data_IF_649434375405
#
_entry.id   IF_649434375405
#
_cell.length_a   1.000
_cell.length_b   1.000
_cell.length_c   1.000
_cell.angle_alpha   90.00
_cell.angle_beta   90.00
_cell.angle_gamma   90.00
#
_symmetry.space_group_name_H-M   'P 1'
#
loop_
_entity.id
_entity.type
_entity.pdbx_description
1 polymer ?
#
# COMPACT_ATOMS: atom_id res chain seq x y z
N UNK A 1 -12.38 -16.00 14.44
CA UNK A 1 -11.91 -16.57 13.18
C UNK A 1 -10.85 -17.24 12.65
N UNK A 2 -11.22 -18.32 11.65
CA UNK A 2 -10.35 -18.94 10.96
C UNK A 2 -9.16 -18.14 10.55
N UNK A 3 -7.77 -19.02 9.85
CA UNK A 3 -7.05 -18.12 9.27
C UNK A 3 -7.21 -18.11 7.80
N UNK A 4 -8.53 -18.79 7.14
CA UNK A 4 -9.07 -18.56 5.94
C UNK A 4 -10.02 -17.42 5.82
N UNK A 5 -10.57 -17.43 6.93
CA UNK A 5 -11.68 -16.00 6.98
C UNK A 5 -11.11 -14.74 7.08
N UNK A 6 -9.56 -14.83 7.64
CA UNK A 6 -8.66 -13.76 7.77
C UNK A 6 -8.55 -12.59 6.10
N UNK A 7 -7.86 -14.52 5.38
CA UNK A 7 -7.53 -14.11 3.72
C UNK A 7 -8.42 -13.29 2.86
N UNK A 8 -9.73 -13.51 3.52
CA UNK A 8 -11.01 -12.94 2.60
C UNK A 8 -11.68 -11.91 2.98
N UNK A 9 -11.03 -11.13 4.13
CA UNK A 9 -11.52 -10.21 4.76
C UNK A 9 -11.73 -9.32 4.06
N UNK A 10 -12.40 -8.47 3.14
CA UNK A 10 -12.35 -6.52 2.43
C UNK A 10 -13.28 -6.16 3.74
N UNK A 11 -12.57 -4.62 3.98
CA UNK A 11 -13.08 -3.58 4.82
C UNK A 11 -13.88 -2.76 3.78
N UNK A 12 -14.82 -1.83 3.85
CA UNK A 12 -16.04 -1.65 3.28
C UNK A 12 -15.54 0.05 3.26
N UNK A 13 -15.80 1.30 2.81
CA UNK A 13 -16.07 2.37 2.77
C UNK A 13 -17.01 3.04 4.47
N UNK A 14 -16.50 3.94 5.36
CA UNK A 14 -16.79 3.71 6.45
C UNK A 14 -16.99 3.00 7.70
N UNK A 15 -16.59 1.57 7.40
CA UNK A 15 -15.77 1.05 8.25
C UNK A 15 -15.07 1.70 9.48
N UNK A 16 -15.03 1.60 11.11
CA UNK A 16 -14.05 2.03 11.64
C UNK A 16 -12.70 1.03 11.69
N UNK A 17 -11.67 1.44 12.09
CA UNK A 17 -10.40 0.46 12.13
C UNK A 17 -9.33 1.20 13.61
N UNK A 18 -9.56 0.65 14.11
CA UNK A 18 -8.18 0.62 15.56
C UNK A 18 -6.47 0.54 14.25
N UNK A 19 -5.80 1.28 14.37
CA UNK A 19 -4.56 1.17 13.42
C UNK A 19 -3.51 1.83 14.42
N UNK A 20 -2.76 0.92 15.60
CA UNK A 20 -1.85 1.85 16.56
C UNK A 20 -2.36 2.41 17.63
N UNK A 21 -3.55 1.37 18.00
CA UNK A 21 -4.31 2.35 19.15
C UNK A 21 -5.13 3.42 18.77
N UNK A 22 -5.10 4.13 17.67
CA UNK A 22 -6.10 5.15 16.98
C UNK A 22 -7.22 4.57 16.47
N UNK A 23 -8.45 5.00 16.27
CA UNK A 23 -9.35 4.85 15.44
C UNK A 23 -9.66 5.71 14.09
N UNK A 24 -9.67 5.29 13.18
CA UNK A 24 -9.87 5.77 11.97
C UNK A 24 -11.35 5.33 10.99
N UNK A 25 -11.49 6.11 10.29
CA UNK A 25 -12.77 5.90 9.12
C UNK A 25 -12.57 5.72 8.37
N UNK A 26 -12.58 4.86 6.93
CA UNK A 26 -12.65 4.24 6.15
C UNK A 26 -13.23 5.30 5.23
N UNK A 27 -12.01 6.71 4.39
CA UNK A 27 -13.15 7.36 3.75
C UNK A 27 -13.02 6.92 1.81
N UNK A 28 -11.82 5.81 1.38
CA UNK A 28 -11.68 5.38 0.28
C UNK A 28 -11.53 4.37 0.19
N UNK A 29 -11.53 3.57 -0.80
CA UNK A 29 -11.05 2.11 -1.16
C UNK A 29 -11.11 1.98 -2.50
N UNK A 30 -9.61 1.76 -2.84
CA UNK A 30 -9.04 1.90 -4.44
C UNK A 30 -8.59 0.12 -4.68
N UNK A 31 -8.91 -0.31 -5.42
CA UNK A 31 -8.42 -2.00 -6.01
C UNK A 31 -7.36 -1.34 -7.11
N UNK A 32 -6.09 -1.76 -7.06
CA UNK A 32 -5.15 -1.78 -8.25
C UNK A 32 -4.66 -3.29 -8.62
N UNK A 33 -4.75 -3.20 -9.93
CA UNK A 33 -3.76 -4.25 -10.25
C UNK A 33 -2.30 -4.13 -10.99
N UNK A 34 -1.30 -5.11 -10.86
CA UNK A 34 -0.17 -4.98 -11.19
C UNK A 34 -0.25 -5.22 -12.68
N UNK A 35 0.31 -4.20 -13.78
CA UNK A 35 0.02 -4.58 -15.28
C UNK A 35 1.50 -4.87 -16.43
N UNK A 36 2.75 -4.67 -15.36
CA UNK A 36 3.38 -4.94 -16.72
C UNK A 36 4.71 -5.91 -16.12
N UNK A 37 4.55 -6.84 -16.93
CA UNK A 37 5.21 -8.01 -16.86
C UNK A 37 6.22 -7.81 -15.78
N UNK A 38 6.99 -9.17 -15.32
CA UNK A 38 8.27 -8.94 -14.19
C UNK A 38 9.34 -8.79 -15.25
N UNK A 39 9.51 -9.11 -16.13
CA UNK A 39 10.76 -8.84 -17.08
C UNK A 39 11.05 -7.98 -17.80
N UNK A 40 10.02 -7.32 -18.17
CA UNK A 40 10.07 -5.59 -18.41
C UNK A 40 10.46 -4.56 -17.44
N UNK A 41 9.74 -4.84 -16.30
CA UNK A 41 9.97 -4.22 -14.91
C UNK A 41 11.88 -4.44 -14.62
N UNK A 42 12.19 -5.29 -14.69
CA UNK A 42 13.60 -6.02 -14.37
C UNK A 42 14.29 -4.87 -15.54
N UNK A 43 14.19 -5.17 -16.65
CA UNK A 43 14.86 -4.05 -17.64
C UNK A 43 14.96 -3.00 -17.74
N UNK A 44 13.87 -2.39 -17.30
CA UNK A 44 14.25 -0.73 -17.25
C UNK A 44 14.35 -0.13 -15.45
N UNK A 45 15.49 -1.38 -14.83
CA UNK A 45 15.71 -0.36 -13.69
C UNK A 45 17.21 -1.86 -13.63
N UNK A 46 18.15 -0.91 -13.53
CA UNK A 46 19.62 -1.70 -13.43
C UNK A 46 19.76 -2.00 -11.67
N UNK A 47 18.94 -1.46 -10.73
CA UNK A 47 18.92 -2.12 -9.47
C UNK A 47 17.50 -3.18 -9.37
N UNK A 48 18.68 -4.45 -8.96
CA UNK A 48 17.45 -5.37 -9.29
C UNK A 48 16.87 -5.43 -8.00
N UNK A 49 15.41 -5.29 -8.15
CA UNK A 49 14.36 -5.26 -7.18
C UNK A 49 14.78 -6.53 -6.51
N UNK A 50 14.08 -6.88 -5.28
CA UNK A 50 14.50 -8.10 -4.21
C UNK A 50 12.87 -8.85 -4.66
N UNK A 51 12.30 -8.18 -5.01
CA UNK A 51 10.52 -8.79 -4.86
C UNK A 51 9.86 -8.34 -6.09
N UNK A 52 9.19 -8.43 -6.77
CA UNK A 52 8.52 -7.94 -7.95
C UNK A 52 6.73 -8.38 -8.12
N UNK A 53 5.73 -7.66 -8.55
CA UNK A 53 4.41 -8.50 -8.67
C UNK A 53 4.33 -9.07 -10.22
N UNK A 54 3.61 -9.95 -10.10
CA UNK A 54 3.24 -10.44 -11.45
C UNK A 54 1.53 -10.00 -11.93
N UNK A 55 1.79 -10.03 -13.23
CA UNK A 55 0.62 -9.18 -13.73
C UNK A 55 -0.44 -10.18 -13.46
N UNK A 56 -1.43 -9.26 -12.71
CA UNK A 56 -2.63 -10.00 -13.01
C UNK A 56 -2.96 -9.55 -10.56
N UNK A 57 -1.70 -9.63 -10.40
CA UNK A 57 -1.50 -9.27 -8.83
C UNK A 57 -2.36 -8.21 -8.30
N UNK A 58 -3.16 -8.07 -7.47
CA UNK A 58 -4.05 -6.82 -6.90
C UNK A 58 -4.07 -7.09 -5.70
N UNK A 59 -4.06 -5.59 -5.51
CA UNK A 59 -4.22 -5.50 -3.37
C UNK A 59 -5.13 -3.98 -3.54
N UNK A 60 -5.85 -4.31 -2.51
CA UNK A 60 -6.62 -2.89 -2.07
C UNK A 60 -6.08 -1.84 -1.21
N UNK A 61 -5.88 -0.50 -1.16
CA UNK A 61 -5.56 0.81 -0.31
C UNK A 61 -6.76 1.49 0.17
N UNK A 62 -6.91 1.66 1.38
CA UNK A 62 -7.75 1.95 1.75
C UNK A 62 -7.33 3.36 2.60
N UNK A 63 -8.24 4.63 2.19
CA UNK A 63 -7.53 5.93 2.93
C UNK A 63 -8.50 5.92 4.48
N UNK A 64 -7.69 6.21 5.59
CA UNK A 64 -8.03 6.29 6.78
C UNK A 64 -8.23 7.51 7.21
N UNK A 65 -8.93 7.97 7.99
CA UNK A 65 -9.02 9.36 8.24
C UNK A 65 -9.12 9.14 9.83
N UNK A 66 -8.38 10.14 10.63
CA UNK A 66 -8.71 9.83 12.16
C UNK A 66 -10.48 10.33 12.44
N UNK A 67 -10.74 9.48 13.64
CA UNK A 67 -12.29 9.92 13.87
C UNK A 67 -11.99 11.21 14.82
N UNK A 68 -10.72 11.43 15.75
CA UNK A 68 -10.39 12.16 16.38
C UNK A 68 -9.16 13.24 15.82
N UNK A 69 -8.95 14.09 15.54
CA UNK A 69 -7.82 14.79 14.94
C UNK A 69 -7.73 15.30 13.33
N UNK A 70 -6.42 15.14 12.71
CA UNK A 70 -6.51 15.73 11.08
C UNK A 70 -5.76 14.34 10.76
N UNK A 71 -5.16 13.62 11.22
CA UNK A 71 -4.17 12.41 10.45
C UNK A 71 -5.02 11.60 9.71
N UNK A 72 -4.09 11.44 8.59
CA UNK A 72 -4.77 10.55 7.21
C UNK A 72 -3.62 9.56 6.95
N UNK A 73 -3.59 8.37 7.33
CA UNK A 73 -2.54 7.51 6.43
C UNK A 73 -3.41 6.15 5.62
N UNK A 74 -2.09 5.71 5.35
CA UNK A 74 -3.20 4.84 4.20
C UNK A 74 -2.93 3.02 4.65
N UNK A 75 -4.07 2.03 4.27
CA UNK A 75 -3.76 0.97 4.17
C UNK A 75 -3.65 0.39 3.10
N UNK A 76 -2.81 -0.68 2.88
CA UNK A 76 -2.59 -1.40 1.68
C UNK A 76 -2.50 -3.03 2.10
N UNK A 77 -3.26 -3.24 1.45
CA UNK A 77 -3.41 -5.13 1.79
C UNK A 77 -3.39 -5.82 0.59
N UNK A 78 -2.55 -6.84 0.56
CA UNK A 78 -2.01 -7.59 -0.91
C UNK A 78 -3.32 -8.71 -0.69
N UNK A 79 -3.82 -9.06 -1.99
CA UNK A 79 -5.01 -10.18 -2.08
C UNK A 79 -4.22 -11.79 -1.59
N UNK A 80 -2.72 -11.97 -1.70
CA UNK A 80 -1.88 -13.06 -1.03
C UNK A 80 -1.28 -12.53 0.07
N UNK A 81 -1.43 -12.01 0.75
CA UNK A 81 -0.96 -11.59 1.96
C UNK A 81 -2.09 -11.36 3.22
N UNK A 82 -2.11 -13.04 3.79
CA UNK A 82 -2.59 -13.12 5.15
C UNK A 82 -2.28 -12.53 6.83
N UNK A 83 -0.71 -12.01 6.30
CA UNK A 83 -0.27 -11.92 7.27
C UNK A 83 0.36 -10.74 7.79
N UNK A 84 0.51 -9.95 6.91
CA UNK A 84 1.21 -8.47 6.96
C UNK A 84 0.64 -7.69 5.86
N UNK A 85 0.73 -6.27 5.90
CA UNK A 85 -0.08 -5.18 5.37
C UNK A 85 1.22 -3.85 5.36
N UNK A 86 0.54 -2.76 4.85
CA UNK A 86 1.58 -1.73 5.06
C UNK A 86 0.41 -0.66 5.34
N UNK A 87 1.29 0.06 6.57
CA UNK A 87 0.42 1.54 6.95
C UNK A 87 1.91 2.66 6.87
N UNK A 88 0.76 3.74 5.74
CA UNK A 88 1.71 4.82 5.16
C UNK A 88 1.37 5.79 5.51
N UNK A 89 1.92 7.21 5.33
CA UNK A 89 1.60 8.34 5.29
C UNK A 89 2.40 9.18 3.58
N UNK A 90 1.58 10.41 3.52
CA UNK A 90 2.34 11.46 2.72
C UNK A 90 3.50 11.33 3.02
N UNK A 91 5.08 11.60 2.36
CA UNK A 91 6.14 12.09 2.98
C UNK A 91 6.66 13.34 2.36
N UNK A 92 7.24 14.05 2.89
CA UNK A 92 7.79 15.12 2.81
C UNK A 92 9.25 15.19 1.64
N UNK A 93 9.93 13.99 2.24
CA UNK A 93 10.75 13.34 1.65
C UNK A 93 10.84 13.58 0.03
N UNK A 94 11.37 13.61 -0.18
CA UNK A 94 11.85 13.33 -1.90
C UNK A 94 12.86 12.01 -2.73
N UNK A 95 13.58 11.26 -1.29
CA UNK A 95 14.67 10.68 -1.61
C UNK A 95 14.21 9.29 -0.60
N UNK A 96 14.49 7.84 -0.80
CA UNK A 96 14.73 7.29 0.39
C UNK A 96 16.12 7.27 1.46
N UNK A 97 15.79 6.96 2.49
CA UNK A 97 17.15 7.00 3.50
C UNK A 97 17.97 6.34 2.79
N UNK A 98 19.07 6.72 3.52
CA UNK A 98 20.42 5.67 2.88
C UNK A 98 20.61 4.43 2.95
N UNK A 99 20.21 3.79 3.93
CA UNK A 99 19.97 2.32 3.95
C UNK A 99 19.14 1.54 3.33
N UNK A 100 18.19 2.43 2.71
CA UNK A 100 17.02 2.15 2.35
C UNK A 100 17.59 1.14 0.42
N UNK A 101 16.49 -0.44 0.44
CA UNK A 101 17.04 -0.81 -1.29
C UNK A 101 15.92 -0.66 -1.70
N UNK A 102 15.86 -0.54 -3.26
CA UNK A 102 14.96 -0.78 -3.90
C UNK A 102 14.55 -2.44 -3.93
N UNK A 103 13.31 -2.76 -3.41
CA UNK A 103 12.40 -3.65 -3.48
C UNK A 103 11.68 -4.15 -4.62
N UNK A 104 10.77 -3.47 -4.96
CA UNK A 104 9.97 -3.65 -5.72
C UNK A 104 9.61 -2.58 -6.98
N UNK A 105 9.25 -2.52 -7.77
CA UNK A 105 9.52 -1.75 -9.20
C UNK A 105 8.01 -2.23 -10.05
N UNK A 106 6.93 -1.21 -10.63
CA UNK A 106 6.11 -1.92 -11.36
C UNK A 106 5.25 -0.50 -11.84
N UNK A 107 4.23 -1.17 -12.46
CA UNK A 107 3.11 -0.30 -12.65
C UNK A 107 1.62 -0.73 -12.56
N UNK A 108 0.82 -0.16 -11.91
CA UNK A 108 -0.39 -0.20 -11.52
C UNK A 108 -1.53 -0.03 -12.24
N UNK A 109 -2.47 -0.34 -12.01
CA UNK A 109 -3.84 0.52 -12.61
C UNK A 109 -5.21 -0.04 -11.88
N UNK A 110 -5.82 1.09 -11.70
CA UNK A 110 -6.86 1.47 -10.69
C UNK A 110 -7.97 0.64 -11.74
N UNK A 111 -8.90 -0.27 -11.22
CA UNK A 111 -9.70 -1.10 -11.42
C UNK A 111 -10.91 -0.95 -10.32
N UNK A 112 -10.96 -0.79 -9.27
CA UNK A 112 -12.18 -0.50 -9.20
C UNK A 112 -11.91 1.11 -7.65
N UNK A 113 -12.94 1.52 -7.42
CA UNK A 113 -12.75 2.88 -6.73
C UNK A 113 -14.13 3.02 -6.22
N UNK A 114 -14.19 3.37 -4.42
CA UNK A 114 -15.47 3.25 -3.61
C UNK A 114 -15.27 4.70 -2.70
N UNK A 115 -15.90 5.22 -2.63
CA UNK A 115 -15.97 6.35 -1.69
C UNK A 115 -15.37 7.68 -1.93
N UNK A 116 -14.96 8.69 -1.00
CA UNK A 116 -14.15 9.79 -1.69
C UNK A 116 -13.22 10.27 -2.55
N UNK A 117 -12.69 9.29 -3.53
CA UNK A 117 -11.35 9.71 -3.84
C UNK A 117 -10.84 10.26 -5.11
N UNK A 118 -9.66 10.69 -5.01
CA UNK A 118 -9.42 11.60 -6.39
C UNK A 118 -9.01 10.23 -7.35
N UNK A 119 -8.90 9.10 -7.42
CA UNK A 119 -8.85 8.41 -8.33
C UNK A 119 -9.85 7.82 -8.96
N UNK A 120 -9.90 7.26 -10.46
CA UNK A 120 -10.98 6.85 -11.47
C UNK A 120 -9.88 5.86 -11.93
N UNK A 121 -10.71 5.04 -12.42
CA UNK A 121 -11.15 3.70 -13.08
C UNK A 121 -10.36 4.00 -14.17
N UNK A 122 -9.15 3.20 -14.47
CA UNK A 122 -8.38 3.42 -15.41
C UNK A 122 -7.00 4.14 -15.79
N UNK A 123 -7.08 4.74 -13.97
CA UNK A 123 -5.81 5.39 -13.86
C UNK A 123 -4.56 4.59 -13.82
N UNK A 124 -3.13 4.92 -14.03
CA UNK A 124 -2.44 4.15 -14.60
C UNK A 124 -1.07 4.92 -13.61
N UNK A 125 -0.62 4.10 -12.46
CA UNK A 125 1.16 5.08 -12.01
C UNK A 125 2.07 4.05 -12.10
N UNK A 126 2.99 4.18 -12.65
CA UNK A 126 4.27 4.07 -11.72
C UNK A 126 4.64 4.00 -10.84
N UNK A 127 5.06 2.82 -9.81
CA UNK A 127 5.83 2.84 -8.78
C UNK A 127 7.04 2.14 -8.36
N UNK A 128 8.05 2.89 -7.57
CA UNK A 128 8.73 2.26 -6.45
C UNK A 128 9.49 2.24 -5.37
N UNK A 129 9.44 0.78 -4.63
CA UNK A 129 9.02 1.12 -3.15
C UNK A 129 10.55 0.32 -2.94
N UNK A 130 11.13 1.16 -1.92
CA UNK A 130 12.54 0.80 -1.27
C UNK A 130 12.53 0.38 0.31
N UNK A 131 12.92 -0.49 0.36
CA UNK A 131 12.91 -0.84 2.07
C UNK A 131 14.02 -1.10 2.54
N UNK A 132 14.02 -0.63 4.18
CA UNK A 132 14.56 -0.96 5.37
C UNK A 132 14.19 -2.19 6.02
N UNK A 133 14.72 -3.55 6.13
CA UNK A 133 14.24 -4.54 6.90
C UNK A 133 14.49 -3.84 8.51
N UNK A 134 13.64 -3.98 9.05
CA UNK A 134 13.66 -4.73 11.51
C UNK A 134 13.54 -5.78 11.75
N UNK A 135 13.93 -5.87 12.58
CA UNK A 135 13.77 -7.20 13.20
C UNK A 135 12.45 -7.60 13.55
N UNK A 136 12.26 -8.72 13.75
CA UNK A 136 11.01 -9.99 13.40
C UNK A 136 9.99 -9.74 12.58
N UNK A 137 10.84 -9.61 11.16
CA UNK A 137 9.84 -9.81 9.60
C UNK A 137 9.54 -8.20 9.04
N UNK A 138 9.41 -7.36 10.32
CA UNK A 138 8.87 -5.83 9.77
C UNK A 138 10.12 -4.88 9.30
N UNK A 139 9.35 -4.00 8.46
CA UNK A 139 10.22 -2.83 7.62
C UNK A 139 9.40 -1.75 7.72
N UNK A 140 10.58 -0.86 7.32
CA UNK A 140 9.74 0.72 7.30
C UNK A 140 10.40 0.46 5.35
N UNK A 141 9.50 1.05 4.84
CA UNK A 141 9.86 1.78 3.21
C UNK A 141 9.14 3.25 2.83
N UNK A 142 9.97 3.21 2.09
CA UNK A 142 9.98 4.72 1.51
C UNK A 142 9.32 4.46 -0.32
N UNK A 143 8.03 4.99 -0.71
CA UNK A 143 7.37 4.77 -1.93
C UNK A 143 7.84 5.36 -2.62
N UNK A 144 7.88 6.32 -4.49
CA UNK A 144 7.86 7.01 -5.13
C UNK A 144 6.60 6.35 -5.99
N UNK A 145 5.91 7.52 -6.19
CA UNK A 145 4.63 7.08 -7.19
C UNK A 145 4.65 8.05 -7.98
N UNK A 146 4.08 7.90 -9.61
CA UNK A 146 4.65 8.99 -10.36
C UNK A 146 3.00 8.83 -11.23
N UNK A 147 2.30 9.24 -11.79
CA UNK A 147 1.13 9.93 -11.99
C UNK A 147 1.07 10.95 -13.11
N UNK A 148 0.97 10.93 -14.18
CA UNK A 148 0.74 12.05 -15.23
C UNK A 148 1.72 13.16 -15.55
N UNK A 149 2.76 12.38 -15.02
CA UNK A 149 4.31 13.33 -14.71
C UNK A 149 4.60 13.71 -13.31
N UNK A 150 3.45 13.69 -12.76
CA UNK A 150 3.50 14.28 -11.16
C UNK A 150 4.06 12.96 -9.95
N UNK A 151 5.28 13.52 -9.52
CA UNK A 151 5.54 12.78 -8.18
C UNK A 151 5.04 12.38 -6.99
N UNK A 152 4.78 11.36 -6.49
CA UNK A 152 4.05 11.50 -4.97
C UNK A 152 5.16 10.11 -4.27
N UNK A 153 4.98 10.98 -2.94
CA UNK A 153 5.89 9.72 -2.24
C UNK A 153 5.32 9.91 -0.60
N UNK A 154 5.18 8.58 -0.16
CA UNK A 154 4.60 8.13 0.79
C UNK A 154 6.33 7.11 1.66
N UNK A 155 5.72 7.10 3.02
CA UNK A 155 6.54 6.34 4.02
C UNK A 155 5.93 6.09 4.80
N UNK A 156 5.97 4.82 5.31
CA UNK A 156 5.35 3.93 6.18
C UNK A 156 6.52 2.52 6.26
N UNK A 157 5.52 1.61 7.27
CA UNK A 157 6.42 0.20 7.81
C UNK A 157 5.33 -1.04 7.34
N UNK A 158 5.69 -2.08 7.41
CA UNK A 158 5.22 -3.55 7.36
C UNK A 158 4.24 -3.75 8.89
N UNK A 159 2.96 -4.11 8.63
CA UNK A 159 2.89 -3.98 10.20
C UNK A 159 2.09 -5.52 9.97
N UNK A 160 2.07 -6.82 10.94
CA UNK A 160 1.25 -7.50 11.23
C UNK A 160 -0.27 -7.21 11.05
N UNK A 161 -1.13 -7.75 10.44
CA UNK A 161 -2.43 -7.96 9.23
C UNK A 161 -3.21 -7.88 11.05
N UNK A 162 -3.15 -9.26 12.11
CA UNK A 162 -3.64 -8.70 12.93
C UNK A 162 -3.79 -7.50 14.06
N UNK A 163 -3.07 -6.68 14.09
CA UNK A 163 -2.62 -5.35 14.43
C UNK A 163 -3.94 -4.69 14.18
N UNK A 164 -4.65 -5.14 13.17
CA UNK A 164 -5.54 -4.20 12.50
C UNK A 164 -7.04 -4.75 12.87
N UNK A 165 -8.08 -4.12 13.84
CA UNK A 165 -9.04 -4.15 14.34
C UNK A 165 -9.90 -3.73 13.53
N UNK A 166 -11.32 -3.93 13.59
CA UNK A 166 -12.37 -3.35 12.93
C UNK A 166 -13.14 -2.72 14.42
N UNK A 167 -13.86 -2.26 14.50
CA UNK A 167 -14.45 -1.23 15.43
C UNK A 167 -15.83 -1.85 15.10
N UNK A 168 -17.16 -1.84 15.98
CA UNK A 168 -18.19 -2.02 15.88
C UNK A 168 -19.20 -0.70 16.66
#
# INVERSE_FOLDING_TARGET
MSTLERVRMEFNCYDVLEVHGSRYVITEKIKYIEIIPKADKEQSYRGQPSMTKSPGDYWHEYGLEAVEGIDKIWLTIEYNDNEWCTVSRTSFHTRPGKDFTLHQIGLEKVVDVDGESGASVGDRAGYREYQLPCEGGASVFFEEEWFEGKKMFAEGSRVPLVNIRLCN
#
